data_IF_946828938655
#
_entry.id   IF_946828938655
#
_cell.length_a   1.000
_cell.length_b   1.000
_cell.length_c   1.000
_cell.angle_alpha   90.00
_cell.angle_beta   90.00
_cell.angle_gamma   90.00
#
_symmetry.space_group_name_H-M   'P 1'
#
loop_
_entity.id
_entity.type
_entity.pdbx_description
1 polymer ?
#
# COMPACT_ATOMS: atom_id res chain seq x y z
N UNK A 1 -35.23 -6.07 33.01
CA UNK A 1 -34.72 -6.94 32.00
C UNK A 1 -33.93 -5.78 30.61
N UNK A 2 -34.89 -5.41 29.80
CA UNK A 2 -33.96 -4.79 28.47
C UNK A 2 -33.65 -3.61 29.15
N UNK A 3 -33.79 -2.78 29.70
CA UNK A 3 -32.35 -1.11 30.51
C UNK A 3 -31.17 -2.27 30.49
N UNK A 4 -30.92 -3.24 31.21
CA UNK A 4 -29.76 -3.91 31.57
C UNK A 4 -29.46 -4.37 30.25
N UNK A 5 -30.11 -5.12 29.20
CA UNK A 5 -29.53 -5.96 27.99
C UNK A 5 -28.70 -4.46 27.24
N UNK A 6 -29.73 -3.78 27.06
CA UNK A 6 -28.95 -2.52 26.59
C UNK A 6 -27.67 -1.66 26.71
N UNK A 7 -27.54 -1.79 28.83
CA UNK A 7 -26.09 -1.59 29.25
C UNK A 7 -25.21 -2.43 28.99
N UNK A 8 -25.30 -3.64 28.90
CA UNK A 8 -24.68 -5.09 28.67
C UNK A 8 -24.23 -5.02 26.97
N UNK A 9 -25.00 -4.32 26.10
CA UNK A 9 -24.59 -3.88 24.67
C UNK A 9 -24.04 -2.59 24.52
N UNK A 10 -24.18 -1.67 25.07
CA UNK A 10 -22.78 -0.98 25.28
C UNK A 10 -22.06 -0.65 25.08
N UNK A 11 -21.76 -1.85 26.57
CA UNK A 11 -20.47 -1.87 27.00
C UNK A 11 -19.69 -2.55 26.53
N UNK A 12 -20.40 -3.86 25.77
CA UNK A 12 -19.38 -4.84 24.91
C UNK A 12 -19.19 -3.91 23.61
N UNK A 13 -19.96 -3.05 22.97
CA UNK A 13 -19.56 -2.12 21.86
C UNK A 13 -18.48 -1.15 22.55
N UNK A 14 -18.18 -0.99 23.64
CA UNK A 14 -16.89 0.11 23.89
C UNK A 14 -15.66 -0.07 24.12
N UNK A 15 -15.63 -1.63 23.91
CA UNK A 15 -14.21 -2.13 23.68
C UNK A 15 -13.14 -1.87 23.14
N UNK A 16 -12.63 -0.99 22.26
CA UNK A 16 -12.04 -0.47 21.35
C UNK A 16 -10.23 -1.00 21.85
N UNK A 17 -10.23 -2.62 21.21
CA UNK A 17 -8.43 -2.84 21.93
C UNK A 17 -7.78 -1.80 20.26
N UNK A 18 -7.19 -0.85 20.61
CA UNK A 18 -6.15 -0.53 19.96
C UNK A 18 -4.65 -1.39 19.80
N UNK A 19 -4.84 -2.38 19.50
CA UNK A 19 -3.15 -2.20 19.03
C UNK A 19 -3.45 -2.87 17.43
N UNK A 20 -3.00 -2.22 16.84
CA UNK A 20 -2.50 -3.02 15.42
C UNK A 20 -1.68 -1.92 14.95
N UNK A 21 -0.30 -2.39 14.80
CA UNK A 21 0.60 -1.78 13.56
C UNK A 21 0.13 -2.31 12.52
N UNK A 22 0.33 -1.05 11.68
CA UNK A 22 -0.69 -1.34 10.08
C UNK A 22 0.59 -1.17 9.13
N UNK A 23 0.40 -2.02 8.15
CA UNK A 23 1.52 -1.82 7.19
C UNK A 23 1.09 -0.63 6.43
N UNK A 24 2.09 -0.09 5.87
CA UNK A 24 2.32 1.67 5.15
C UNK A 24 1.06 1.65 4.28
N UNK A 25 1.15 2.80 4.11
CA UNK A 25 -0.37 3.35 3.23
C UNK A 25 0.01 4.06 2.08
N UNK A 26 0.19 4.03 0.87
CA UNK A 26 0.08 5.22 0.08
C UNK A 26 -0.98 5.43 -0.83
N UNK A 27 -1.27 6.94 -1.12
CA UNK A 27 -2.21 7.39 -1.80
C UNK A 27 -2.66 7.28 -3.25
N UNK A 28 -1.24 6.85 -3.59
CA UNK A 28 -0.50 6.53 -4.90
C UNK A 28 -0.73 4.99 -5.39
N UNK A 29 -1.43 4.12 -4.61
CA UNK A 29 -1.59 2.93 -4.22
C UNK A 29 -1.75 2.36 -5.74
N UNK A 30 -2.81 2.52 -6.75
CA UNK A 30 -3.03 2.37 -7.91
C UNK A 30 -1.41 2.38 -9.05
N UNK A 31 -0.55 2.34 -9.04
CA UNK A 31 0.45 2.64 -9.63
C UNK A 31 1.53 1.64 -8.48
N UNK A 32 1.24 0.95 -7.45
CA UNK A 32 2.30 0.27 -6.89
C UNK A 32 1.60 -0.83 -6.31
N UNK A 33 1.04 -1.09 -7.29
CA UNK A 33 -0.03 -2.52 -6.86
C UNK A 33 0.55 -3.21 -6.06
N UNK A 34 1.70 -3.82 -6.78
CA UNK A 34 2.48 -4.73 -6.68
C UNK A 34 3.02 -4.85 -5.00
N UNK A 35 3.22 -3.83 -4.52
CA UNK A 35 3.06 -3.54 -3.17
C UNK A 35 2.42 -4.75 -2.28
N UNK A 36 1.18 -4.74 -2.72
CA UNK A 36 0.41 -5.01 -1.74
C UNK A 36 -0.73 -6.46 -2.36
N UNK A 37 -0.48 -6.33 -3.60
CA UNK A 37 -0.96 -7.27 -4.58
C UNK A 37 -0.08 -8.15 -5.53
N UNK A 38 0.51 -9.38 -5.05
CA UNK A 38 1.83 -10.19 -5.97
C UNK A 38 1.25 -10.75 -7.54
N UNK A 39 0.11 -11.10 -7.65
CA UNK A 39 -0.71 -11.39 -8.70
C UNK A 39 -0.55 -9.76 -9.83
N UNK A 40 -0.10 -9.12 -9.99
CA UNK A 40 0.02 -7.59 -10.36
C UNK A 40 1.28 -7.71 -11.43
N UNK A 41 2.47 -8.74 -10.84
CA UNK A 41 3.79 -8.87 -11.37
C UNK A 41 4.15 -9.01 -13.00
N UNK A 42 4.06 -8.27 -13.55
CA UNK A 42 4.36 -8.48 -15.17
C UNK A 42 2.70 -8.17 -15.97
N UNK A 43 2.26 -7.48 -14.92
CA UNK A 43 0.61 -7.47 -15.93
C UNK A 43 0.53 -5.74 -16.73
N UNK A 44 1.59 -5.14 -16.52
CA UNK A 44 1.95 -3.82 -17.66
C UNK A 44 2.72 -4.68 -19.11
N UNK A 45 3.13 -5.35 -19.01
CA UNK A 45 3.64 -5.69 -20.34
C UNK A 45 4.73 -4.86 -20.53
N UNK A 46 5.15 -4.43 -19.45
CA UNK A 46 6.78 -3.66 -19.47
C UNK A 46 7.47 -4.18 -18.43
N UNK A 47 9.07 -3.63 -18.51
CA UNK A 47 9.55 -3.83 -17.21
C UNK A 47 9.25 -2.36 -16.90
N UNK A 48 8.54 -2.47 -15.18
CA UNK A 48 8.09 -1.64 -14.52
C UNK A 48 8.72 -1.35 -13.45
N UNK A 49 9.28 -0.09 -13.07
CA UNK A 49 10.01 0.70 -12.03
C UNK A 49 9.42 1.49 -11.55
N UNK A 50 8.74 1.30 -10.24
CA UNK A 50 7.85 2.47 -9.63
C UNK A 50 8.76 2.89 -8.35
N UNK A 51 9.43 3.85 -8.09
CA UNK A 51 9.76 4.56 -7.03
C UNK A 51 8.78 5.20 -6.16
N UNK A 52 8.25 5.52 -4.73
CA UNK A 52 7.67 6.14 -3.81
C UNK A 52 8.20 6.94 -2.99
N UNK A 53 8.12 8.21 -2.56
CA UNK A 53 8.31 8.46 -1.48
C UNK A 53 6.95 9.13 -0.70
N UNK A 54 6.69 8.60 0.70
CA UNK A 54 5.50 9.20 1.65
C UNK A 54 6.14 10.22 3.00
N UNK A 55 5.76 11.49 3.20
CA UNK A 55 6.30 11.80 4.36
C UNK A 55 4.95 12.41 4.75
N UNK A 56 4.06 11.49 6.12
CA UNK A 56 2.93 11.48 6.66
C UNK A 56 3.43 12.14 7.67
N UNK A 57 2.18 13.24 7.95
CA UNK A 57 2.10 14.13 9.11
C UNK A 57 3.41 15.42 9.01
N UNK A 58 3.83 15.90 8.09
CA UNK A 58 4.62 16.53 8.23
C UNK A 58 4.73 17.91 8.78
N UNK A 59 5.94 17.79 9.82
CA UNK A 59 5.55 19.06 10.96
C UNK A 59 5.33 18.12 12.19
N UNK A 60 5.31 16.94 12.03
CA UNK A 60 5.07 15.88 13.37
C UNK A 60 6.24 15.30 13.77
N UNK A 61 6.53 15.84 15.07
CA UNK A 61 8.02 14.87 14.95
C UNK A 61 7.60 12.97 15.25
N UNK A 62 8.63 12.47 14.81
CA UNK A 62 8.27 10.68 14.56
C UNK A 62 7.47 10.77 13.23
N UNK A 63 6.66 11.19 12.94
CA UNK A 63 5.47 11.14 11.95
C UNK A 63 6.05 10.00 10.84
N UNK A 64 5.13 9.26 10.21
CA UNK A 64 5.79 8.39 9.25
C UNK A 64 5.82 8.87 8.62
N UNK A 65 7.35 7.81 7.62
CA UNK A 65 8.04 8.02 6.60
C UNK A 65 8.30 6.79 5.66
N UNK A 66 7.44 6.65 4.50
CA UNK A 66 7.82 5.52 3.97
C UNK A 66 8.38 5.33 2.50
N UNK A 67 9.35 4.48 2.05
CA UNK A 67 9.94 4.60 0.57
C UNK A 67 9.83 3.54 0.04
N UNK A 68 9.46 3.72 -0.98
CA UNK A 68 9.52 2.26 -1.61
C UNK A 68 10.02 1.91 -3.06
N UNK A 69 10.76 0.82 -3.64
CA UNK A 69 10.70 0.84 -4.78
C UNK A 69 10.27 -0.54 -5.32
N UNK A 70 9.97 -0.48 -6.16
CA UNK A 70 8.96 -1.75 -7.27
C UNK A 70 9.57 -1.94 -8.78
N UNK A 71 9.88 -3.30 -8.52
CA UNK A 71 10.62 -3.67 -10.19
C UNK A 71 9.37 -4.61 -10.59
N UNK A 72 8.68 -4.77 -11.60
CA UNK A 72 8.41 -5.73 -12.43
C UNK A 72 8.17 -6.27 -13.90
N UNK A 73 8.21 -7.39 -14.14
CA UNK A 73 8.52 -7.51 -15.50
C UNK A 73 7.47 -8.52 -16.48
N UNK A 74 7.09 -9.16 -17.10
CA UNK A 74 6.74 -9.96 -17.66
C UNK A 74 8.02 -10.88 -18.31
N UNK A 75 7.75 -12.04 -18.23
CA UNK A 75 8.71 -12.94 -18.73
C UNK A 75 8.51 -12.90 -20.32
N UNK A 76 9.54 -14.06 -20.48
CA UNK A 76 9.59 -14.78 -22.35
C UNK A 76 8.42 -15.30 -22.56
N UNK A 77 7.87 -15.92 -21.68
CA UNK A 77 6.24 -16.30 -21.88
C UNK A 77 5.43 -15.36 -20.98
N UNK A 78 4.70 -14.27 -21.96
CA UNK A 78 3.84 -13.39 -21.17
C UNK A 78 2.87 -13.83 -20.05
N UNK A 79 2.58 -15.20 -20.03
CA UNK A 79 1.79 -15.70 -19.09
C UNK A 79 2.55 -15.66 -17.53
N UNK A 80 3.99 -15.43 -17.37
CA UNK A 80 4.61 -15.54 -16.18
C UNK A 80 5.11 -13.90 -16.12
N UNK A 81 5.22 -13.52 -14.95
CA UNK A 81 5.30 -12.32 -14.21
C UNK A 81 6.41 -12.15 -13.30
N UNK A 82 7.57 -11.70 -13.06
CA UNK A 82 8.10 -11.37 -12.00
C UNK A 82 8.10 -10.18 -11.24
N UNK A 83 8.50 -9.86 -10.25
CA UNK A 83 8.79 -8.65 -9.69
C UNK A 83 9.24 -8.55 -8.77
N UNK A 84 9.96 -7.91 -7.45
CA UNK A 84 10.94 -7.25 -6.31
C UNK A 84 9.99 -5.91 -5.65
N UNK A 85 9.60 -6.00 -4.53
CA UNK A 85 9.26 -5.12 -3.50
C UNK A 85 10.13 -4.54 -2.84
N UNK A 86 10.86 -3.64 -2.59
CA UNK A 86 11.52 -2.71 -1.18
C UNK A 86 10.73 -2.10 -0.91
N UNK A 87 10.57 -1.72 0.68
CA UNK A 87 9.84 -0.85 1.77
C UNK A 87 10.59 -0.76 2.68
N UNK A 88 10.96 0.39 2.81
CA UNK A 88 11.32 0.96 4.12
C UNK A 88 10.60 1.67 4.65
N UNK A 89 10.13 1.56 5.88
CA UNK A 89 8.75 2.22 6.82
C UNK A 89 9.33 2.52 7.95
N UNK A 90 9.44 3.98 8.25
CA UNK A 90 10.07 4.65 10.05
C UNK A 90 9.04 5.34 10.74
N UNK A 91 8.59 5.13 11.43
CA UNK A 91 7.10 5.73 12.37
C UNK A 91 7.81 5.89 14.00
N UNK A 92 7.84 6.89 14.18
CA UNK A 92 8.73 7.20 15.59
C UNK A 92 10.43 6.68 15.91
N UNK A 93 10.55 5.88 16.98
CA UNK A 93 11.60 4.88 16.90
C UNK A 93 11.47 3.53 16.35
N UNK A 94 10.50 3.07 15.52
CA UNK A 94 10.03 1.74 14.91
C UNK A 94 10.78 2.11 13.25
N UNK A 95 11.05 0.82 12.57
CA UNK A 95 12.22 1.18 11.24
C UNK A 95 11.49 -0.58 10.78
N UNK A 96 11.04 -0.59 9.98
CA UNK A 96 10.75 -1.71 8.93
C UNK A 96 11.07 -1.85 7.59
N UNK A 97 12.14 -2.73 7.45
CA UNK A 97 12.36 -2.78 6.04
C UNK A 97 11.73 -4.37 5.34
N UNK A 98 11.17 -3.95 3.95
CA UNK A 98 10.38 -5.26 3.19
C UNK A 98 11.16 -5.59 2.28
N UNK A 99 11.93 -7.03 2.08
CA UNK A 99 12.26 -7.03 0.68
C UNK A 99 11.55 -8.35 0.49
N UNK A 100 10.69 -8.28 -0.79
CA UNK A 100 10.33 -9.47 -1.49
C UNK A 100 9.97 -9.63 -2.87
N UNK A 101 9.88 -11.03 -2.61
CA UNK A 101 9.91 -10.88 -4.45
C UNK A 101 8.47 -11.41 -4.88
N UNK A 102 8.27 -11.24 -5.78
CA UNK A 102 6.83 -11.67 -6.28
C UNK A 102 6.64 -12.37 -7.80
N UNK A 103 6.18 -13.76 -7.98
CA UNK A 103 5.87 -14.01 -9.29
C UNK A 103 4.36 -14.42 -9.65
N UNK A 104 4.05 -14.20 -10.92
CA UNK A 104 2.67 -14.86 -11.20
C UNK A 104 2.47 -15.28 -12.63
N UNK A 105 0.91 -15.81 -12.46
CA UNK A 105 0.25 -16.42 -13.42
C UNK A 105 -0.64 -15.93 -14.03
N UNK A 106 -0.75 -15.91 -15.62
CA UNK A 106 -1.53 -14.83 -15.76
C UNK A 106 -2.38 -16.12 -16.81
N UNK A 107 -3.35 -15.83 -16.64
CA UNK A 107 -4.72 -17.06 -17.66
C UNK A 107 -5.75 -16.50 -18.59
N UNK A 108 -6.04 -16.30 -19.91
CA UNK A 108 -6.96 -15.44 -20.87
C UNK A 108 -8.46 -16.32 -20.46
N UNK A 109 -9.34 -15.33 -19.73
CA UNK A 109 -10.58 -16.25 -19.48
C UNK A 109 -11.37 -15.78 -20.58
N UNK A 110 -11.31 -14.65 -20.88
CA UNK A 110 -11.75 -14.33 -22.45
C UNK A 110 -11.01 -13.78 -23.30
N UNK A 111 -11.14 -13.19 -24.70
CA UNK A 111 -11.16 -11.78 -25.46
C UNK A 111 -10.46 -11.02 -24.88
N UNK A 112 -11.06 -10.14 -23.49
CA UNK A 112 -10.86 -9.04 -23.01
C UNK A 112 -10.09 -9.08 -21.31
N UNK A 113 -10.44 -10.24 -20.88
CA UNK A 113 -10.16 -10.86 -19.48
C UNK A 113 -9.44 -11.38 -18.98
N UNK A 114 -8.00 -10.98 -18.52
CA UNK A 114 -7.34 -11.87 -18.10
C UNK A 114 -7.57 -11.99 -16.43
N UNK A 115 -7.29 -13.37 -15.86
CA UNK A 115 -6.98 -13.50 -14.16
C UNK A 115 -5.38 -14.34 -14.17
N UNK A 116 -5.08 -13.29 -13.39
CA UNK A 116 -3.57 -13.83 -12.55
C UNK A 116 -3.89 -14.18 -11.33
N UNK A 117 -2.69 -15.30 -11.12
CA UNK A 117 -2.81 -15.73 -10.08
C UNK A 117 -1.04 -14.88 -9.08
N UNK A 118 -0.76 -14.75 -8.04
CA UNK A 118 0.00 -14.15 -7.11
C UNK A 118 0.68 -14.75 -6.25
N UNK A 119 2.28 -15.54 -5.65
CA UNK A 119 2.62 -15.79 -4.91
C UNK A 119 3.99 -14.33 -4.49
N UNK A 120 3.70 -14.19 -3.62
CA UNK A 120 4.92 -13.42 -2.57
C UNK A 120 5.97 -14.33 -1.54
N UNK A 121 6.96 -14.04 -1.77
CA UNK A 121 7.95 -14.30 -0.69
C UNK A 121 9.11 -13.66 -0.13
N UNK A 122 9.52 -13.61 1.05
CA UNK A 122 10.91 -12.34 1.48
C UNK A 122 10.59 -12.39 2.81
N UNK A 123 11.07 -11.33 3.03
CA UNK A 123 11.71 -11.23 4.38
C UNK A 123 11.49 -9.91 4.72
N UNK A 124 10.65 -9.55 6.48
CA UNK A 124 10.95 -8.40 6.78
C UNK A 124 11.75 -8.08 7.81
N UNK A 125 12.27 -7.00 7.74
CA UNK A 125 13.72 -6.59 8.79
C UNK A 125 12.69 -5.44 9.76
N UNK A 126 13.46 -5.91 10.98
CA UNK A 126 12.79 -5.04 11.91
C UNK A 126 13.78 -4.33 13.26
N UNK A 127 13.60 -3.19 12.71
CA UNK A 127 14.67 -1.95 13.57
C UNK A 127 14.20 -1.39 14.99
N UNK A 128 14.64 -1.21 16.18
CA UNK A 128 14.26 -0.36 17.05
C UNK A 128 15.08 1.23 16.91
N UNK A 129 15.29 2.00 16.84
CA UNK A 129 16.09 3.34 16.46
C UNK A 129 16.89 3.40 17.62
N UNK A 130 18.36 3.61 17.59
CA UNK A 130 19.73 3.24 18.70
C UNK A 130 18.98 4.38 19.96
N UNK A 131 18.55 5.41 19.47
CA UNK A 131 17.83 7.02 20.29
C UNK A 131 17.30 6.57 21.19
N UNK A 132 16.61 5.79 21.23
CA UNK A 132 15.42 5.05 22.12
C UNK A 132 16.58 4.53 23.54
N UNK A 133 17.51 3.56 23.11
CA UNK A 133 18.52 2.78 24.06
C UNK A 133 19.06 3.95 24.86
N UNK A 134 19.39 5.37 24.62
CA UNK A 134 20.47 6.19 24.96
C UNK A 134 19.22 6.96 26.10
N UNK A 135 17.88 6.85 26.09
CA UNK A 135 17.13 7.59 26.97
C UNK A 135 17.44 6.65 28.49
N UNK A 136 18.00 7.82 29.76
CA UNK A 136 18.11 6.88 31.10
C UNK A 136 16.73 6.46 31.93
N UNK A 137 15.72 6.74 31.49
CA UNK A 137 14.62 5.95 32.06
C UNK A 137 14.62 4.51 31.40
N UNK A 138 14.90 4.73 29.82
CA UNK A 138 14.71 3.08 28.93
C UNK A 138 16.17 2.18 29.46
N UNK A 139 17.20 2.61 29.75
CA UNK A 139 18.40 1.77 30.57
C UNK A 139 18.21 1.16 31.27
N UNK A 140 16.90 1.37 32.42
CA UNK A 140 16.51 0.75 33.69
C UNK A 140 15.55 -0.10 33.22
N UNK A 141 14.89 -0.21 32.07
CA UNK A 141 13.80 -0.97 31.71
C UNK A 141 14.25 -2.52 31.09
N UNK A 142 14.22 -3.56 31.84
CA UNK A 142 14.52 -4.91 31.19
C UNK A 142 13.57 -4.86 29.78
N UNK A 143 13.21 -4.95 29.43
CA UNK A 143 12.16 -4.76 28.12
C UNK A 143 13.32 -4.14 27.16
N UNK A 144 13.72 -3.66 27.56
CA UNK A 144 14.63 -2.97 26.12
C UNK A 144 16.74 -3.46 26.24
N UNK A 145 16.95 -4.39 27.57
CA UNK A 145 18.11 -4.67 27.60
C UNK A 145 18.69 -5.28 26.17
N UNK A 146 17.95 -5.75 25.50
CA UNK A 146 18.27 -6.30 24.03
C UNK A 146 18.41 -5.52 23.15
N UNK A 147 19.28 -5.02 21.89
CA UNK A 147 18.86 -4.06 20.82
C UNK A 147 17.96 -5.21 20.03
N UNK A 148 16.75 -4.16 19.51
CA UNK A 148 15.82 -5.66 18.87
C UNK A 148 16.01 -5.23 17.39
N UNK A 149 16.43 -6.19 17.00
CA UNK A 149 16.79 -6.36 15.45
C UNK A 149 16.31 -7.81 15.21
N UNK A 150 15.33 -7.80 14.48
CA UNK A 150 14.92 -8.90 13.81
C UNK A 150 14.16 -9.19 12.22
N UNK A 151 14.83 -10.64 11.63
CA UNK A 151 14.14 -11.01 10.39
C UNK A 151 13.56 -11.91 10.72
N UNK A 152 12.76 -11.59 10.00
CA UNK A 152 11.22 -12.83 9.60
C UNK A 152 11.28 -12.81 8.18
N UNK A 153 10.87 -14.28 7.76
CA UNK A 153 10.36 -14.60 7.01
C UNK A 153 8.79 -14.31 6.48
N UNK A 154 8.51 -14.08 5.70
CA UNK A 154 6.91 -14.32 4.96
C UNK A 154 6.53 -14.77 4.08
N UNK A 155 5.44 -14.50 3.60
CA UNK A 155 5.07 -15.54 2.33
C UNK A 155 3.61 -14.73 2.13
N UNK A 156 2.86 -14.94 0.74
CA UNK A 156 2.07 -14.25 0.40
C UNK A 156 1.38 -14.19 -0.96
N UNK A 157 -0.31 -14.56 -1.02
CA UNK A 157 -0.70 -14.39 -2.00
C UNK A 157 -1.56 -14.13 -2.68
N UNK A 158 -2.09 -13.44 -3.90
CA UNK A 158 -3.09 -13.17 -4.14
C UNK A 158 -3.53 -13.10 -5.89
N UNK A 159 -4.69 -12.71 -6.07
CA UNK A 159 -5.27 -12.85 -7.09
C UNK A 159 -5.72 -11.55 -8.06
N UNK A 160 -6.01 -11.35 -9.53
CA UNK A 160 -6.23 -9.87 -9.54
C UNK A 160 -6.76 -10.65 -10.99
N UNK A 161 -7.87 -10.06 -11.45
CA UNK A 161 -8.62 -9.86 -12.69
C UNK A 161 -8.83 -8.61 -13.37
N UNK A 162 -8.55 -8.40 -14.29
CA UNK A 162 -8.28 -7.33 -15.01
C UNK A 162 -8.85 -7.18 -16.75
N UNK A 163 -8.91 -6.26 -17.44
CA UNK A 163 -9.41 -6.07 -18.27
C UNK A 163 -8.56 -4.98 -18.86
N UNK A 164 -8.39 -4.49 -20.12
CA UNK A 164 -7.75 -3.26 -20.97
C UNK A 164 -8.36 -1.96 -19.54
N UNK A 165 -9.37 -1.53 -19.30
CA UNK A 165 -10.18 -0.49 -18.88
C UNK A 165 -10.65 -0.86 -17.29
N UNK A 166 -10.67 -2.25 -16.43
CA UNK A 166 -10.74 -2.25 -14.96
C UNK A 166 -10.38 -3.54 -14.44
N UNK A 167 -10.26 -3.65 -13.62
CA UNK A 167 -9.53 -4.58 -12.45
C UNK A 167 -10.41 -4.77 -11.24
N UNK A 168 -10.12 -5.88 -10.84
CA UNK A 168 -10.32 -5.91 -9.40
C UNK A 168 -9.53 -7.40 -8.66
N UNK A 169 -8.92 -7.20 -7.13
CA UNK A 169 -7.83 -7.70 -6.82
C UNK A 169 -7.93 -8.14 -5.77
N UNK A 170 -7.68 -9.16 -4.98
CA UNK A 170 -7.90 -9.47 -3.57
C UNK A 170 -6.73 -10.47 -3.33
N UNK A 171 -5.82 -10.34 -2.15
CA UNK A 171 -4.53 -10.31 -1.79
C UNK A 171 -4.70 -10.64 -0.19
N UNK A 172 -3.83 -11.38 0.40
CA UNK A 172 -3.04 -11.41 1.82
C UNK A 172 -1.30 -11.66 1.48
N UNK A 173 -0.54 -10.23 0.96
CA UNK A 173 0.71 -9.93 0.90
C UNK A 173 1.48 -10.65 2.02
N UNK A 174 1.26 -11.02 3.39
CA UNK A 174 1.51 -11.21 4.26
C UNK A 174 0.57 -12.43 4.99
N UNK A 175 1.10 -13.66 4.97
CA UNK A 175 0.24 -14.38 5.62
C UNK A 175 0.56 -15.00 7.77
N UNK A 176 1.91 -14.84 7.60
CA UNK A 176 2.18 -15.32 8.99
C UNK A 176 2.71 -13.89 9.95
N UNK A 177 2.15 -14.04 10.98
CA UNK A 177 1.88 -13.58 12.16
C UNK A 177 3.18 -13.39 12.65
N UNK A 178 4.05 -12.14 13.12
CA UNK A 178 5.03 -12.21 14.09
C UNK A 178 5.32 -11.63 14.64
N UNK A 179 5.90 -11.64 16.14
CA UNK A 179 5.85 -10.55 17.47
C UNK A 179 7.59 -10.77 17.18
N UNK A 180 7.79 -8.95 16.94
CA UNK A 180 9.04 -8.26 16.82
C UNK A 180 9.54 -8.32 18.43
N UNK A 181 9.11 -8.53 19.47
CA UNK A 181 9.71 -8.48 20.37
C UNK A 181 9.72 -9.46 21.48
N UNK A 182 8.91 -10.89 21.19
CA UNK A 182 8.96 -12.00 22.30
C UNK A 182 8.54 -11.64 23.51
N UNK A 183 7.92 -10.45 24.17
CA UNK A 183 7.52 -9.72 24.87
C UNK A 183 6.57 -10.00 24.90
N UNK A 184 5.97 -10.66 26.20
CA UNK A 184 3.90 -10.72 26.61
C UNK A 184 3.18 -9.40 26.94
N UNK A 185 4.36 -8.13 27.23
CA UNK A 185 3.66 -6.96 27.42
C UNK A 185 3.70 -5.92 26.39
N UNK A 186 4.88 -5.89 25.49
CA UNK A 186 4.66 -4.97 24.56
C UNK A 186 4.81 -5.62 23.43
N UNK A 187 3.74 -5.88 22.60
CA UNK A 187 3.71 -7.00 21.57
C UNK A 187 3.96 -5.91 19.91
N UNK A 188 5.45 -5.55 19.47
CA UNK A 188 5.02 -5.16 18.18
C UNK A 188 5.08 -6.55 17.17
N UNK A 189 3.97 -6.58 16.81
CA UNK A 189 3.33 -7.22 16.22
C UNK A 189 2.83 -7.31 14.56
N UNK A 190 3.48 -7.93 13.87
CA UNK A 190 3.48 -8.20 12.08
C UNK A 190 2.39 -8.90 11.95
N UNK A 191 1.16 -8.30 11.39
CA UNK A 191 -0.39 -8.65 11.26
C UNK A 191 -0.73 -9.23 10.19
N UNK A 192 -1.33 -10.42 9.88
CA UNK A 192 -1.66 -10.37 8.81
C UNK A 192 -3.19 -9.37 8.40
N UNK A 193 -2.91 -8.75 7.05
CA UNK A 193 -3.69 -7.92 6.38
C UNK A 193 -4.44 -8.34 4.92
N UNK A 194 -5.69 -8.26 4.87
CA UNK A 194 -6.64 -8.36 3.81
C UNK A 194 -6.72 -7.04 2.83
N UNK A 195 -6.46 -7.54 1.51
CA UNK A 195 -6.49 -6.03 0.74
C UNK A 195 -7.83 -6.79 -0.48
N UNK A 196 -9.00 -5.91 -0.82
CA UNK A 196 -9.31 -5.82 -1.60
C UNK A 196 -9.22 -4.59 -2.66
N UNK A 197 -9.15 -4.01 -3.64
CA UNK A 197 -8.84 -3.25 -4.33
C UNK A 197 -9.05 -3.20 -6.15
N UNK A 198 -9.35 -2.49 -6.81
CA UNK A 198 -10.31 -2.43 -7.89
C UNK A 198 -10.30 -0.93 -8.53
N UNK A 199 -10.53 -1.01 -9.52
CA UNK A 199 -11.47 0.76 -10.34
C UNK A 199 -11.45 0.22 -11.82
N UNK A 200 -11.78 1.04 -12.40
CA UNK A 200 -12.47 1.31 -13.84
C UNK A 200 -12.50 2.79 -14.38
N UNK A 201 -11.76 2.85 -15.83
CA UNK A 201 -12.26 3.67 -16.39
C UNK A 201 -12.92 4.10 -17.29
N UNK A 202 -13.34 5.19 -17.44
CA UNK A 202 -14.70 5.81 -18.30
C UNK A 202 -14.04 6.59 -18.99
N UNK A 203 -14.66 6.32 -20.25
CA UNK A 203 -14.20 7.13 -21.73
C UNK A 203 -15.62 8.34 -21.61
N UNK A 204 -14.43 9.84 -20.86
CA UNK A 204 -16.01 10.85 -21.15
C UNK A 204 -15.78 11.53 -22.25
N UNK A 205 -14.42 11.25 -23.29
CA UNK A 205 -14.59 12.22 -24.73
C UNK A 205 -13.25 11.61 -25.28
N UNK A 206 -13.00 12.04 -26.29
CA UNK A 206 -11.59 11.69 -27.19
C UNK A 206 -10.42 11.94 -26.23
N UNK A 207 -10.85 12.92 -25.73
CA UNK A 207 -9.57 13.63 -24.64
C UNK A 207 -9.58 13.89 -23.17
N UNK A 208 -10.57 13.06 -22.70
CA UNK A 208 -10.91 13.35 -21.16
C UNK A 208 -11.21 11.69 -20.75
N UNK A 209 -10.51 11.06 -19.97
CA UNK A 209 -11.08 9.86 -18.83
C UNK A 209 -11.07 10.01 -17.40
N UNK A 210 -12.05 9.75 -17.04
CA UNK A 210 -12.52 9.53 -15.49
C UNK A 210 -11.98 7.98 -15.33
N UNK A 211 -11.30 7.95 -13.73
CA UNK A 211 -10.85 6.37 -13.46
C UNK A 211 -10.76 6.41 -12.07
N UNK A 212 -11.84 5.81 -11.85
CA UNK A 212 -12.51 5.49 -10.43
C UNK A 212 -11.19 4.68 -9.90
N UNK A 213 -11.15 4.56 -8.39
CA UNK A 213 -10.29 3.53 -8.03
C UNK A 213 -10.73 3.43 -6.15
N UNK A 214 -10.64 2.10 -5.69
CA UNK A 214 -10.96 2.02 -4.45
C UNK A 214 -9.47 0.65 -3.82
N UNK A 215 -9.22 1.04 -2.58
CA UNK A 215 -8.68 0.33 -2.07
C UNK A 215 -9.61 -0.11 -0.23
N UNK A 216 -9.53 -1.22 -0.28
CA UNK A 216 -10.28 -1.60 1.18
C UNK A 216 -8.97 -2.52 1.57
N UNK A 217 -8.47 -1.92 2.98
CA UNK A 217 -7.61 -3.08 3.83
C UNK A 217 -8.11 -3.56 5.37
N UNK A 218 -8.03 -4.71 5.50
CA UNK A 218 -8.66 -5.45 6.65
C UNK A 218 -7.42 -6.10 7.89
N UNK A 219 -7.55 -5.75 9.04
CA UNK A 219 -6.04 -6.71 9.78
C UNK A 219 -7.14 -6.81 11.06
N UNK A 220 -7.15 -8.05 11.84
CA UNK A 220 -7.70 -8.01 12.85
C UNK A 220 -6.80 -7.11 14.18
N UNK A 221 -8.10 -6.15 15.05
CA UNK A 221 -7.61 -5.34 16.04
C UNK A 221 -7.40 -4.15 15.46
N UNK A 222 -7.82 -3.78 14.56
CA UNK A 222 -7.98 -2.37 13.40
C UNK A 222 -9.20 -2.17 12.96
N UNK A 223 -9.52 -0.77 12.92
CA UNK A 223 -10.27 -0.43 12.05
C UNK A 223 -10.28 -0.14 10.61
N UNK A 224 -11.36 -0.99 9.87
CA UNK A 224 -11.29 -0.85 8.26
C UNK A 224 -10.66 0.06 7.92
N UNK A 225 -9.57 -0.14 6.69
CA UNK A 225 -9.22 1.30 6.04
C UNK A 225 -9.71 0.87 4.56
N UNK A 226 -10.56 2.50 4.33
CA UNK A 226 -10.87 2.50 3.01
C UNK A 226 -10.17 3.99 2.16
N UNK A 227 -10.04 3.16 1.18
CA UNK A 227 -9.23 4.71 0.53
C UNK A 227 -10.45 4.48 -1.06
N UNK A 228 -10.68 5.75 -1.27
CA UNK A 228 -11.14 5.76 -2.76
C UNK A 228 -10.38 7.27 -3.37
N UNK A 229 -9.98 6.96 -4.78
CA UNK A 229 -9.49 7.80 -5.64
C UNK A 229 -10.25 8.07 -6.71
N UNK A 230 -10.18 9.52 -7.65
CA UNK A 230 -11.06 10.12 -8.42
C UNK A 230 -10.33 11.04 -9.64
N UNK A 231 -9.97 10.33 -10.73
CA UNK A 231 -8.78 10.98 -11.34
C UNK A 231 -9.22 11.09 -12.59
N UNK A 232 -8.82 12.41 -13.25
CA UNK A 232 -9.09 12.94 -14.64
C UNK A 232 -7.84 12.45 -15.39
N UNK A 233 -7.95 12.11 -16.48
CA UNK A 233 -6.69 11.84 -17.38
C UNK A 233 -7.22 13.11 -18.97
N UNK A 234 -6.50 14.09 -18.96
CA UNK A 234 -6.50 15.19 -19.88
C UNK A 234 -5.71 14.46 -21.52
N UNK A 235 -5.85 14.54 -22.18
CA UNK A 235 -4.58 13.92 -23.53
C UNK A 235 -4.05 13.26 -23.19
N UNK A 236 -4.11 12.14 -22.40
CA UNK A 236 -3.52 10.84 -22.19
C UNK A 236 -2.27 11.50 -21.05
N UNK A 237 -1.74 12.92 -21.39
CA UNK A 237 -1.01 13.52 -20.49
C UNK A 237 -0.56 13.37 -18.94
N UNK A 238 -1.94 14.27 -18.52
CA UNK A 238 -1.96 14.71 -17.08
C UNK A 238 -2.87 14.03 -16.38
N UNK A 239 -3.22 13.78 -15.34
CA UNK A 239 -3.97 13.22 -14.35
C UNK A 239 -4.39 14.77 -13.27
N UNK A 240 -5.48 14.74 -12.96
CA UNK A 240 -5.80 15.32 -11.88
C UNK A 240 -6.72 14.61 -10.95
N UNK A 241 -6.54 14.67 -9.75
CA UNK A 241 -7.47 13.64 -9.24
C UNK A 241 -7.72 14.04 -7.67
N UNK A 242 -8.48 13.62 -6.95
CA UNK A 242 -8.52 13.55 -5.58
C UNK A 242 -8.91 12.40 -4.80
N UNK A 243 -8.21 12.00 -3.63
CA UNK A 243 -8.75 10.77 -2.70
C UNK A 243 -9.14 11.32 -1.53
N UNK A 244 -9.73 10.21 -0.83
CA UNK A 244 -10.80 10.44 0.30
C UNK A 244 -9.99 8.96 1.10
N UNK A 245 -9.61 9.06 1.85
CA UNK A 245 -9.18 7.63 3.29
C UNK A 245 -10.17 8.28 4.39
N UNK A 246 -10.92 6.43 4.60
CA UNK A 246 -11.01 6.67 5.83
C UNK A 246 -10.78 5.61 6.40
N UNK A 247 -10.50 5.63 7.91
CA UNK A 247 -9.61 4.49 8.09
C UNK A 247 -10.30 4.89 10.25
N UNK A 248 -11.40 3.73 10.46
CA UNK A 248 -11.96 4.37 11.84
C UNK A 248 -12.59 5.66 11.66
N UNK A 249 -12.24 6.50 12.98
CA UNK A 249 -12.46 7.52 13.42
C UNK A 249 -11.00 9.20 11.92
N UNK A 250 -10.45 8.34 12.05
CA UNK A 250 -9.20 9.15 11.11
C UNK A 250 -9.93 9.10 9.56
N UNK A 251 -9.83 10.35 9.05
CA UNK A 251 -9.94 10.74 7.82
C UNK A 251 -9.01 11.59 7.18
N UNK A 252 -9.02 11.30 6.28
CA UNK A 252 -7.90 12.29 4.96
C UNK A 252 -8.54 12.67 3.77
N UNK A 253 -8.26 14.14 3.30
CA UNK A 253 -8.40 14.29 1.69
C UNK A 253 -7.71 14.87 1.34
N UNK A 254 -7.03 14.18 0.17
CA UNK A 254 -5.85 14.52 -1.11
C UNK A 254 -6.36 14.83 -2.33
N UNK A 255 -5.04 15.98 -2.71
CA UNK A 255 -5.07 16.23 -4.23
C UNK A 255 -4.29 15.24 -4.84
N UNK A 256 -4.32 15.25 -6.31
CA UNK A 256 -3.61 14.21 -7.00
C UNK A 256 -3.28 14.72 -8.23
N UNK A 257 -1.27 15.24 -8.28
CA UNK A 257 -1.40 15.31 -9.85
C UNK A 257 -0.17 14.73 -10.40
N UNK A 258 -0.64 14.21 -11.41
CA UNK A 258 0.53 13.19 -12.23
C UNK A 258 0.60 13.82 -13.69
N UNK A 259 2.01 13.66 -14.00
CA UNK A 259 2.55 13.76 -15.47
C UNK A 259 3.10 12.75 -16.13
N UNK A 260 2.46 12.45 -17.56
CA UNK A 260 3.62 11.65 -18.17
C UNK A 260 4.17 12.53 -18.98
N UNK A 261 5.27 12.77 -18.71
CA UNK A 261 6.82 13.36 -19.19
C UNK A 261 7.49 13.21 -20.73
N UNK A 262 7.06 11.78 -20.56
CA UNK A 262 7.78 11.19 -22.18
C UNK A 262 6.37 9.54 -22.05
N UNK A 263 6.47 8.99 -23.01
CA UNK A 263 6.29 7.82 -23.24
C UNK A 263 6.97 6.41 -22.08
N UNK A 264 7.59 7.49 -21.67
CA UNK A 264 8.33 6.04 -20.75
C UNK A 264 8.25 6.40 -18.96
N UNK A 265 8.05 7.84 -18.93
CA UNK A 265 8.09 8.47 -17.70
C UNK A 265 7.32 9.26 -17.04
N UNK A 266 6.72 8.91 -15.95
CA UNK A 266 5.50 9.53 -14.94
C UNK A 266 6.15 9.97 -13.72
N UNK A 267 5.81 11.20 -13.60
CA UNK A 267 6.14 11.86 -12.27
C UNK A 267 4.92 12.30 -11.66
N UNK A 268 4.61 12.04 -10.06
CA UNK A 268 3.09 12.00 -9.40
C UNK A 268 4.14 12.71 -8.72
N UNK A 269 2.60 13.43 -7.89
CA UNK A 269 2.78 14.38 -6.39
C UNK A 269 1.27 13.68 -5.87
N UNK A 270 1.45 13.63 -4.69
CA UNK A 270 0.03 14.18 -4.02
C UNK A 270 0.29 14.55 -2.61
N UNK A 271 -0.24 15.66 -2.36
CA UNK A 271 -1.04 16.23 -1.11
C UNK A 271 -2.50 15.61 -0.07
N UNK A 272 -2.02 15.38 0.93
CA UNK A 272 -3.46 14.69 1.87
C UNK A 272 -3.21 15.51 3.42
N UNK A 273 -4.63 16.29 3.36
CA UNK A 273 -4.91 16.75 4.71
C UNK A 273 -5.56 15.71 5.59
N UNK A 274 -5.17 15.36 6.90
CA UNK A 274 -5.86 14.73 7.88
C UNK A 274 -7.23 15.58 8.70
N UNK A 275 -8.40 14.99 8.37
CA UNK A 275 -9.62 15.46 9.28
C UNK A 275 -9.61 15.57 10.56
N UNK A 276 -9.02 14.49 10.87
CA UNK A 276 -9.44 14.09 12.65
C UNK A 276 -8.26 15.20 13.40
N UNK A 277 -7.92 14.48 14.77
CA UNK A 277 -7.55 15.02 15.73
C UNK A 277 -6.15 15.68 15.68
N UNK A 278 -5.64 14.35 14.55
CA UNK A 278 -3.93 15.01 14.71
C UNK A 278 -3.98 16.47 13.28
N UNK A 279 -4.69 16.68 12.91
CA UNK A 279 -4.84 18.07 12.25
C UNK A 279 -4.39 18.98 12.60
N UNK A 280 -4.44 19.34 14.12
CA UNK A 280 -3.67 21.07 14.48
C UNK A 280 -2.28 20.83 13.98
N UNK A 281 -1.79 19.30 14.40
CA UNK A 281 -0.06 19.21 14.80
C UNK A 281 0.41 19.11 13.77
N UNK A 282 -0.43 18.47 12.08
CA UNK A 282 0.54 18.71 10.63
C UNK A 282 0.05 19.31 9.88
N UNK A 283 1.16 19.51 9.28
CA UNK A 283 1.17 20.71 7.73
C UNK A 283 0.43 19.39 6.42
N UNK A 284 0.15 18.46 7.19
CA UNK A 284 -0.34 17.24 6.00
C UNK A 284 0.43 16.12 5.45
N UNK A 285 0.48 15.68 4.54
CA UNK A 285 1.31 14.44 4.04
C UNK A 285 1.52 14.54 2.75
N UNK A 286 2.65 14.42 2.42
CA UNK A 286 3.50 14.43 0.95
C UNK A 286 3.54 13.13 0.61
N UNK A 287 3.83 12.99 -1.01
CA UNK A 287 3.96 11.43 -1.64
C UNK A 287 4.46 11.67 -2.83
N UNK A 288 5.25 11.65 -3.14
CA UNK A 288 6.03 11.62 -4.83
C UNK A 288 6.43 10.18 -5.21
N UNK A 289 5.98 9.96 -6.34
CA UNK A 289 5.86 9.12 -7.24
C UNK A 289 6.50 9.40 -9.12
N UNK A 290 7.72 8.40 -8.80
CA UNK A 290 8.45 8.78 -10.30
C UNK A 290 8.35 6.68 -10.92
N UNK A 291 7.91 6.91 -12.31
CA UNK A 291 7.63 5.84 -12.47
C UNK A 291 8.38 5.49 -14.52
N UNK A 292 8.90 4.32 -14.53
CA UNK A 292 9.80 4.47 -15.61
C UNK A 292 9.51 3.01 -15.97
N UNK A 293 9.12 3.14 -17.34
CA UNK A 293 8.50 1.42 -18.23
C UNK A 293 9.63 1.25 -19.11
N UNK A 294 10.10 0.36 -19.38
CA UNK A 294 10.79 0.13 -20.62
C UNK A 294 9.94 -0.83 -20.85
N UNK A 295 9.51 -0.44 -22.28
CA UNK A 295 8.38 -0.95 -23.38
C UNK A 295 9.38 -2.30 -24.43
N UNK A 296 9.26 -3.46 -24.34
CA UNK A 296 9.86 -4.41 -25.28
C UNK A 296 9.10 -4.15 -26.67
N UNK A 297 10.39 -4.32 -27.74
CA UNK A 297 10.39 -3.62 -29.37
C UNK A 297 9.13 -4.85 -29.69
N UNK A 298 8.73 -5.87 -29.10
CA UNK A 298 7.36 -7.07 -29.46
C UNK A 298 6.12 -7.37 -28.72
N UNK A 299 5.95 -6.17 -27.61
CA UNK A 299 4.79 -6.45 -27.37
C UNK A 299 3.88 -5.85 -27.96
N UNK A 300 2.85 -6.09 -28.63
CA UNK A 300 1.66 -5.61 -29.21
C UNK A 300 1.10 -4.40 -28.09
N UNK A 301 1.53 -2.96 -28.27
CA UNK A 301 0.84 -2.14 -27.19
C UNK A 301 -0.89 -1.92 -26.96
N UNK A 302 -0.92 -3.12 -26.02
CA UNK A 302 -2.52 -2.32 -25.64
C UNK A 302 -2.07 -0.95 -24.54
N UNK A 303 -2.51 -0.04 -25.38
CA UNK A 303 -3.05 1.00 -24.97
C UNK A 303 -3.98 1.75 -24.78
N UNK A 304 -4.09 2.85 -23.75
CA UNK A 304 -3.65 3.20 -22.99
C UNK A 304 -3.87 2.66 -21.78
N UNK A 305 -2.32 2.33 -21.40
CA UNK A 305 -2.62 1.95 -19.76
C UNK A 305 -2.62 2.39 -18.81
N UNK A 306 -4.28 2.18 -18.23
CA UNK A 306 -4.50 2.99 -17.17
C UNK A 306 -4.43 2.36 -15.54
N UNK A 307 -3.82 1.34 -15.18
CA UNK A 307 -3.46 0.83 -14.01
C UNK A 307 -2.11 0.26 -13.97
#
# INVERSE_FOLDING_TARGET
MKRIILILVVLIVGIEFSNAQQLPQFTQYMYNTIAVNPAYAGSRDALSIVALNRNQWAGFDGGPETQTLSIHSPLRNEKLGLGLSLINDKAGFENFTYAYVDFSYTIQASADVEVSFGLKGGMTYYKLAEELYNYTEVNQDAYFDERLNRWNANFGAGILVHSDKWYVGLSIPKIINHDMNNSTDYAALETVHYYALGGYVFDLSKSLKLKLSFRVKYTKGAPISNDFTANLLYNEKVWLGGSYRINGKQRAIGAIVDFQVSDQFRVGYTYEIPTGEIRPYTSGSHEILLMYEFKFMKAKQKSPRYF
#
